data_IF_647038383386
#
_entry.id   IF_647038383386
#
_cell.length_a   1.000
_cell.length_b   1.000
_cell.length_c   1.000
_cell.angle_alpha   90.00
_cell.angle_beta   90.00
_cell.angle_gamma   90.00
#
_symmetry.space_group_name_H-M   'P 1'
#
loop_
_entity.id
_entity.type
_entity.pdbx_description
1 polymer ?
#
# COMPACT_ATOMS: atom_id res chain seq x y z
N UNK A 1 26.94 -41.18 -8.52
CA UNK A 1 26.42 -40.21 -9.65
C UNK A 1 25.42 -38.94 -9.29
N UNK A 2 25.95 -38.38 -9.58
CA UNK A 2 24.74 -36.95 -9.05
C UNK A 2 23.46 -37.02 -10.12
N UNK A 3 22.67 -37.09 -9.01
CA UNK A 3 21.34 -37.12 -9.86
C UNK A 3 20.21 -35.75 -9.66
N UNK A 4 19.26 -35.63 -10.27
CA UNK A 4 18.83 -34.35 -10.82
C UNK A 4 18.10 -33.90 -9.79
N UNK A 5 17.33 -35.13 -9.01
CA UNK A 5 16.87 -34.82 -7.18
C UNK A 5 17.57 -34.08 -6.29
N UNK A 6 18.89 -34.47 -6.35
CA UNK A 6 19.50 -33.97 -5.21
C UNK A 6 19.96 -32.33 -5.62
N UNK A 7 19.98 -32.36 -7.05
CA UNK A 7 20.04 -30.59 -7.57
C UNK A 7 18.79 -30.03 -7.16
N UNK A 8 17.66 -30.48 -7.74
CA UNK A 8 16.37 -29.96 -7.29
C UNK A 8 16.11 -29.66 -5.76
N UNK A 9 17.05 -30.57 -4.75
CA UNK A 9 17.01 -30.39 -3.26
C UNK A 9 17.75 -29.16 -3.18
N UNK A 10 19.02 -29.17 -3.94
CA UNK A 10 19.68 -27.53 -3.33
C UNK A 10 19.34 -26.73 -3.92
N UNK A 11 18.38 -26.73 -4.84
CA UNK A 11 17.82 -25.46 -5.47
C UNK A 11 16.82 -24.86 -4.46
N UNK A 12 16.65 -25.96 -3.68
CA UNK A 12 15.13 -25.15 -2.66
C UNK A 12 15.48 -24.33 -2.30
N UNK A 13 16.81 -24.52 -2.01
CA UNK A 13 17.22 -22.92 -0.55
C UNK A 13 17.97 -21.63 -1.62
N UNK A 14 17.60 -22.04 -2.38
CA UNK A 14 18.00 -20.70 -3.42
C UNK A 14 16.25 -19.96 -3.57
N UNK A 15 16.42 -18.49 -3.36
CA UNK A 15 15.52 -18.03 -3.04
C UNK A 15 15.53 -16.51 -4.43
N UNK A 16 14.06 -16.51 -4.91
CA UNK A 16 14.53 -14.80 -5.63
C UNK A 16 13.90 -14.00 -4.50
N UNK A 17 15.10 -12.94 -4.53
CA UNK A 17 15.21 -11.63 -4.02
C UNK A 17 13.75 -11.22 -4.62
N UNK A 18 13.48 -11.14 -5.27
CA UNK A 18 12.11 -10.22 -5.89
C UNK A 18 10.80 -10.53 -4.69
N UNK A 19 10.90 -11.83 -4.90
CA UNK A 19 9.69 -12.83 -4.59
C UNK A 19 9.72 -13.43 -3.06
N UNK A 20 10.38 -13.22 -2.32
CA UNK A 20 11.37 -13.82 -1.10
C UNK A 20 10.86 -15.04 -1.01
N UNK A 21 10.94 -16.36 -1.80
CA UNK A 21 10.32 -17.38 -2.13
C UNK A 21 11.19 -18.18 -2.86
N UNK A 22 11.27 -19.39 -2.42
CA UNK A 22 12.00 -20.55 -3.58
C UNK A 22 11.89 -20.57 -4.99
N UNK A 23 12.77 -20.69 -5.54
CA UNK A 23 12.95 -20.67 -7.39
C UNK A 23 12.48 -21.95 -7.47
N UNK A 24 12.20 -23.12 -6.82
CA UNK A 24 11.98 -24.26 -7.73
C UNK A 24 10.40 -24.09 -7.24
N UNK A 25 10.19 -23.34 -6.09
CA UNK A 25 8.12 -23.68 -5.34
C UNK A 25 8.05 -22.26 -6.49
N UNK A 26 8.59 -21.59 -6.96
CA UNK A 26 7.84 -20.45 -8.06
C UNK A 26 8.16 -21.26 -9.65
N UNK A 27 8.11 -22.25 -9.65
CA UNK A 27 8.33 -23.40 -10.87
C UNK A 27 9.54 -22.49 -11.97
N UNK A 28 10.36 -21.59 -11.33
CA UNK A 28 11.39 -20.82 -12.21
C UNK A 28 12.55 -21.98 -12.80
N UNK A 29 12.45 -22.94 -11.92
CA UNK A 29 13.61 -24.30 -12.66
C UNK A 29 12.87 -25.20 -13.72
N UNK A 30 13.07 -25.14 -15.04
CA UNK A 30 12.76 -25.72 -15.99
C UNK A 30 13.26 -27.02 -16.49
N UNK A 31 14.70 -26.90 -16.72
CA UNK A 31 14.98 -28.75 -16.98
C UNK A 31 16.45 -28.38 -16.29
N UNK A 32 17.18 -29.65 -15.73
CA UNK A 32 18.17 -29.78 -15.30
C UNK A 32 18.96 -31.00 -15.84
N UNK A 33 19.62 -31.41 -16.38
CA UNK A 33 20.58 -31.94 -17.44
C UNK A 33 22.09 -32.19 -16.44
N UNK A 34 22.43 -33.53 -16.09
CA UNK A 34 23.65 -34.24 -15.25
C UNK A 34 24.46 -34.76 -16.77
N UNK A 35 25.51 -34.07 -17.00
CA UNK A 35 26.62 -34.89 -18.36
C UNK A 35 27.90 -34.87 -17.68
N UNK A 36 28.47 -35.91 -17.57
CA UNK A 36 29.99 -35.79 -17.21
C UNK A 36 30.34 -34.85 -16.23
N UNK A 37 30.00 -34.67 -15.15
CA UNK A 37 29.65 -33.89 -14.00
C UNK A 37 29.48 -32.19 -15.02
N UNK A 38 29.10 -32.21 -15.20
CA UNK A 38 29.02 -30.92 -16.29
C UNK A 38 27.25 -30.91 -15.58
N UNK A 39 26.56 -29.61 -14.86
CA UNK A 39 25.17 -29.46 -15.00
C UNK A 39 24.43 -27.98 -15.66
N UNK A 40 23.98 -28.49 -16.33
CA UNK A 40 22.82 -27.65 -17.52
C UNK A 40 21.38 -27.31 -16.74
N UNK A 41 21.58 -26.05 -15.96
CA UNK A 41 20.23 -25.81 -15.64
C UNK A 41 19.31 -24.67 -16.53
N UNK A 42 18.09 -25.12 -16.89
CA UNK A 42 17.53 -23.70 -17.46
C UNK A 42 16.36 -22.90 -16.42
N UNK A 43 16.42 -21.78 -16.13
CA UNK A 43 15.78 -21.07 -15.60
C UNK A 43 14.71 -19.98 -16.13
N UNK A 44 13.55 -20.01 -15.93
CA UNK A 44 12.28 -19.16 -16.44
C UNK A 44 12.54 -18.19 -15.51
N UNK A 45 12.85 -16.81 -15.89
CA UNK A 45 12.69 -15.40 -15.43
C UNK A 45 11.18 -14.95 -16.09
N UNK A 46 10.46 -13.82 -14.92
CA UNK A 46 9.10 -13.41 -14.83
C UNK A 46 9.22 -12.56 -16.08
N UNK A 47 10.88 -11.96 -16.72
CA UNK A 47 11.48 -10.95 -17.60
C UNK A 47 12.79 -11.13 -17.84
N UNK A 48 13.45 -11.11 -18.57
CA UNK A 48 14.92 -11.43 -19.11
C UNK A 48 15.72 -9.77 -18.67
N UNK A 49 14.86 -8.70 -17.83
CA UNK A 49 15.32 -7.14 -17.90
C UNK A 49 15.32 -7.71 -16.40
N UNK A 50 15.59 -8.70 -15.47
CA UNK A 50 15.20 -8.49 -14.70
C UNK A 50 16.41 -8.13 -13.47
N UNK A 51 16.76 -6.92 -13.03
CA UNK A 51 17.87 -6.52 -11.65
C UNK A 51 18.65 -7.37 -11.14
N UNK A 52 17.90 -8.72 -10.61
CA UNK A 52 18.74 -10.00 -9.84
C UNK A 52 19.05 -10.84 -10.90
N UNK A 53 18.83 -10.85 -11.90
CA UNK A 53 19.00 -11.78 -12.77
C UNK A 53 20.27 -12.84 -12.08
N UNK A 54 21.46 -11.95 -12.39
CA UNK A 54 22.74 -12.03 -12.06
C UNK A 54 22.95 -12.74 -10.51
N UNK A 55 22.28 -12.31 -9.69
CA UNK A 55 22.89 -12.96 -8.71
C UNK A 55 21.57 -13.82 -8.22
N UNK A 56 20.74 -14.40 -9.20
CA UNK A 56 19.66 -15.48 -8.95
C UNK A 56 20.85 -16.29 -9.50
N UNK A 57 21.53 -16.29 -11.02
CA UNK A 57 22.20 -17.06 -11.42
C UNK A 57 23.63 -17.50 -10.81
N UNK A 58 24.02 -16.58 -10.06
CA UNK A 58 25.28 -17.09 -8.81
C UNK A 58 24.87 -17.65 -7.62
N UNK A 59 24.13 -17.18 -7.23
CA UNK A 59 23.26 -18.43 -5.98
C UNK A 59 22.85 -19.51 -6.24
N UNK A 60 22.45 -19.75 -7.77
CA UNK A 60 22.12 -21.40 -7.86
C UNK A 60 23.66 -21.81 -8.55
N UNK A 61 24.60 -21.42 -9.04
CA UNK A 61 25.80 -21.85 -9.30
C UNK A 61 26.57 -22.17 -7.97
N UNK A 62 26.28 -21.54 -6.88
CA UNK A 62 27.22 -22.10 -5.58
C UNK A 62 26.51 -22.74 -4.81
N UNK A 63 24.67 -23.11 -5.12
CA UNK A 63 23.93 -24.01 -4.76
C UNK A 63 24.45 -25.13 -4.75
N UNK A 64 24.90 -25.58 -6.74
CA UNK A 64 25.12 -26.76 -6.98
C UNK A 64 26.60 -27.24 -7.34
N UNK A 65 27.49 -26.06 -7.36
CA UNK A 65 28.98 -26.20 -6.69
C UNK A 65 29.13 -27.01 -5.69
N UNK A 66 28.27 -26.68 -4.68
CA UNK A 66 28.78 -27.18 -3.24
C UNK A 66 28.17 -28.82 -3.20
N UNK A 67 28.19 -29.26 -4.28
CA UNK A 67 27.56 -30.62 -4.18
C UNK A 67 28.60 -31.22 -4.89
N UNK A 68 29.25 -32.39 -3.75
CA UNK A 68 30.20 -33.31 -4.05
C UNK A 68 29.54 -34.16 -5.58
N UNK A 69 30.79 -33.89 -6.67
CA UNK A 69 31.26 -34.56 -8.12
C UNK A 69 30.61 -33.52 -8.97
N UNK A 70 30.35 -32.20 -8.75
CA UNK A 70 30.20 -31.26 -10.12
C UNK A 70 31.38 -30.62 -9.87
N UNK A 71 31.61 -30.43 -11.24
CA UNK A 71 32.51 -29.85 -11.75
C UNK A 71 32.50 -28.12 -12.59
N UNK A 72 31.29 -28.42 -13.26
CA UNK A 72 30.70 -27.05 -13.98
C UNK A 72 29.37 -26.52 -13.81
N UNK A 73 29.13 -25.86 -13.89
CA UNK A 73 27.41 -25.32 -13.56
C UNK A 73 27.04 -24.18 -14.54
N UNK A 74 26.06 -24.49 -15.92
CA UNK A 74 25.60 -23.87 -16.83
C UNK A 74 24.26 -23.46 -16.78
N UNK A 75 23.78 -22.06 -16.18
CA UNK A 75 22.76 -21.49 -15.91
C UNK A 75 22.31 -20.75 -17.51
N UNK A 76 20.87 -21.01 -17.89
CA UNK A 76 20.59 -20.99 -19.19
C UNK A 76 19.04 -20.12 -18.69
N UNK A 77 19.05 -18.76 -19.04
CA UNK A 77 17.92 -17.85 -18.71
C UNK A 77 16.56 -17.91 -20.26
N UNK A 78 15.43 -18.43 -19.57
CA UNK A 78 14.42 -17.79 -20.25
C UNK A 78 13.30 -16.91 -19.98
N UNK A 79 12.45 -16.81 -20.59
CA UNK A 79 11.63 -15.65 -19.95
C UNK A 79 10.18 -16.78 -19.77
N UNK A 80 9.33 -16.57 -19.09
CA UNK A 80 8.16 -16.95 -18.69
C UNK A 80 7.15 -16.61 -20.10
N UNK A 81 6.40 -17.49 -20.08
CA UNK A 81 5.23 -16.99 -21.03
C UNK A 81 4.44 -16.64 -20.01
N UNK A 82 3.26 -15.81 -21.00
CA UNK A 82 1.86 -14.91 -20.35
C UNK A 82 0.99 -15.77 -19.21
N UNK A 83 0.59 -16.70 -19.53
CA UNK A 83 0.11 -17.73 -19.14
C UNK A 83 0.79 -18.33 -17.57
N UNK A 84 2.27 -19.01 -17.54
CA UNK A 84 2.95 -19.11 -16.64
C UNK A 84 3.32 -17.79 -15.92
N UNK A 85 3.39 -16.89 -16.07
CA UNK A 85 3.33 -15.82 -15.33
C UNK A 85 1.90 -15.20 -14.86
N UNK A 86 0.90 -15.65 -15.12
CA UNK A 86 -0.58 -15.54 -14.79
C UNK A 86 -0.19 -16.88 -13.70
N UNK A 87 0.04 -18.19 -13.71
CA UNK A 87 -0.18 -18.95 -12.87
C UNK A 87 0.65 -18.76 -12.05
N UNK A 88 1.86 -17.96 -11.67
CA UNK A 88 2.70 -17.56 -10.79
C UNK A 88 2.42 -16.39 -9.98
N UNK A 89 1.26 -15.69 -10.79
CA UNK A 89 0.86 -14.51 -9.86
C UNK A 89 -0.20 -15.21 -8.62
N UNK A 90 -1.42 -15.97 -9.59
CA UNK A 90 -2.33 -16.78 -9.03
C UNK A 90 -1.78 -17.62 -7.93
N UNK A 91 -0.34 -18.09 -8.10
CA UNK A 91 0.22 -18.92 -6.93
C UNK A 91 1.02 -18.17 -5.68
N UNK A 92 1.03 -17.16 -6.08
CA UNK A 92 1.46 -15.91 -5.47
C UNK A 92 0.40 -15.27 -4.57
N UNK A 93 -0.56 -15.18 -5.46
CA UNK A 93 -1.93 -14.44 -5.42
C UNK A 93 -3.02 -15.20 -4.48
N UNK A 94 -2.89 -16.58 -4.22
CA UNK A 94 -3.61 -17.56 -3.73
C UNK A 94 -3.80 -16.83 -1.95
N UNK A 95 -5.10 -16.07 -1.95
CA UNK A 95 -4.70 -16.00 -0.68
C UNK A 95 -5.01 -17.30 0.68
N UNK A 96 -4.08 -17.54 0.93
CA UNK A 96 -3.47 -18.11 2.48
C UNK A 96 -4.78 -17.25 3.29
N UNK A 97 -6.20 -17.17 3.11
CA UNK A 97 -7.11 -17.06 4.21
C UNK A 97 -6.61 -16.46 5.47
N UNK A 98 -5.88 -15.22 5.40
CA UNK A 98 -5.28 -14.59 6.63
C UNK A 98 -6.20 -15.13 7.93
N UNK A 99 -4.81 -15.44 8.46
CA UNK A 99 -4.74 -16.18 9.88
C UNK A 99 -5.75 -14.84 10.81
N UNK A 100 -5.57 -13.99 10.49
CA UNK A 100 -6.81 -12.84 11.70
C UNK A 100 -7.68 -12.60 10.85
N UNK A 101 -8.08 -12.33 9.20
CA UNK A 101 -9.18 -12.14 8.97
C UNK A 101 -10.45 -12.57 9.50
N UNK A 102 -10.47 -13.93 9.57
CA UNK A 102 -11.86 -14.37 10.63
C UNK A 102 -12.33 -13.72 11.87
N UNK A 103 -11.14 -13.13 12.68
CA UNK A 103 -11.04 -12.43 13.90
C UNK A 103 -11.63 -10.76 13.86
N UNK A 104 -11.27 -10.42 12.68
CA UNK A 104 -11.04 -8.57 12.52
C UNK A 104 -12.93 -8.26 12.60
N UNK A 105 -13.51 -7.46 13.10
CA UNK A 105 -14.71 -7.13 13.13
C UNK A 105 -15.03 -5.58 12.81
N UNK A 106 -14.82 -5.25 11.65
CA UNK A 106 -14.16 -3.89 11.14
C UNK A 106 -15.98 -3.33 10.67
N UNK A 107 -16.12 -2.45 10.97
CA UNK A 107 -17.49 -1.72 10.51
C UNK A 107 -17.83 -1.14 9.19
N UNK A 108 -16.41 -0.23 9.25
CA UNK A 108 -16.24 0.46 7.70
C UNK A 108 -14.90 0.86 7.21
N UNK A 109 -14.71 0.35 6.45
CA UNK A 109 -13.71 0.90 5.10
C UNK A 109 -13.03 1.89 4.45
N UNK A 110 -12.73 2.70 4.77
CA UNK A 110 -13.43 4.21 3.97
C UNK A 110 -11.40 4.35 3.28
N UNK A 111 -11.71 4.74 2.19
CA UNK A 111 -10.16 4.63 1.30
C UNK A 111 -9.41 6.42 1.15
N UNK A 112 -8.87 6.78 1.15
CA UNK A 112 -8.28 8.29 1.13
C UNK A 112 -7.41 7.97 -0.24
N UNK A 113 -8.08 8.74 -1.29
CA UNK A 113 -7.14 8.96 -2.24
C UNK A 113 -7.02 10.37 -3.20
N UNK A 114 -5.98 10.29 -3.74
CA UNK A 114 -5.45 11.42 -4.52
C UNK A 114 -5.16 11.33 -5.82
N UNK A 115 -5.60 12.15 -6.57
CA UNK A 115 -5.18 11.68 -8.69
C UNK A 115 -3.55 11.93 -8.22
N UNK A 116 -2.42 12.44 -7.81
CA UNK A 116 -1.38 12.73 -8.18
C UNK A 116 -0.59 12.87 -6.36
N UNK A 117 0.33 12.38 -6.32
CA UNK A 117 1.85 12.88 -5.27
C UNK A 117 1.49 14.41 -4.94
N UNK A 118 1.99 14.23 -3.28
CA UNK A 118 2.33 15.41 -2.82
C UNK A 118 1.04 16.46 -2.77
N UNK A 119 -0.21 16.32 -2.83
CA UNK A 119 -1.72 16.72 -1.97
C UNK A 119 -1.30 16.57 -0.99
N UNK A 120 -0.68 15.73 0.04
CA UNK A 120 -0.80 16.01 1.54
C UNK A 120 -2.24 14.63 1.62
N UNK A 121 -2.59 13.63 0.95
CA UNK A 121 -2.95 12.15 1.04
C UNK A 121 -3.16 11.99 2.28
N UNK A 122 -2.20 11.64 2.83
CA UNK A 122 -1.58 10.84 4.24
C UNK A 122 -1.57 12.11 5.36
N UNK A 123 -1.53 13.16 4.85
CA UNK A 123 -2.18 14.09 6.15
C UNK A 123 -3.70 14.11 6.92
N UNK A 124 -3.83 14.35 5.20
CA UNK A 124 -5.83 14.27 5.61
C UNK A 124 -6.16 12.94 5.94
N UNK A 125 -5.89 11.26 5.64
CA UNK A 125 -5.61 10.51 6.31
C UNK A 125 -5.78 10.59 7.89
N UNK A 126 -4.39 10.68 8.27
CA UNK A 126 -4.19 10.95 9.68
C UNK A 126 -5.40 12.45 10.65
N UNK A 127 -5.55 13.30 10.38
CA UNK A 127 -6.18 14.19 10.68
C UNK A 127 -7.68 13.32 10.55
N UNK A 128 -8.20 12.95 9.53
CA UNK A 128 -9.50 12.04 9.78
C UNK A 128 -9.04 11.29 10.64
N UNK A 129 -8.63 10.14 10.91
CA UNK A 129 -8.32 9.55 11.79
C UNK A 129 -8.13 9.81 13.01
N UNK A 130 -7.86 10.76 13.36
CA UNK A 130 -7.84 11.58 14.91
C UNK A 130 -8.86 12.32 14.95
N UNK A 131 -9.27 12.36 14.01
CA UNK A 131 -10.92 13.23 14.72
C UNK A 131 -11.74 11.91 14.43
N UNK A 132 -12.19 10.97 14.28
CA UNK A 132 -12.59 10.39 14.53
C UNK A 132 -12.40 9.53 15.57
N UNK A 133 -11.40 9.19 15.90
CA UNK A 133 -10.93 8.58 17.36
C UNK A 133 -10.98 9.20 18.63
N UNK A 134 -11.06 11.11 18.58
CA UNK A 134 -11.24 11.77 19.40
C UNK A 134 -12.86 11.89 19.90
N UNK A 135 -13.87 11.23 18.86
CA UNK A 135 -15.20 10.79 19.19
C UNK A 135 -15.35 9.16 19.90
N UNK A 136 -14.09 8.86 20.11
CA UNK A 136 -14.55 8.07 20.97
C UNK A 136 -14.64 6.12 20.12
N UNK A 137 -14.93 6.70 18.86
CA UNK A 137 -14.36 5.70 17.98
C UNK A 137 -13.12 4.54 18.05
N UNK A 138 -13.42 3.64 17.50
CA UNK A 138 -12.25 2.60 17.67
C UNK A 138 -11.52 2.47 15.90
N UNK A 139 -10.33 3.02 16.04
CA UNK A 139 -9.62 3.24 14.53
C UNK A 139 -8.70 3.20 14.13
N UNK A 140 -8.68 2.47 13.03
CA UNK A 140 -7.21 1.75 12.67
C UNK A 140 -6.67 2.35 10.88
N UNK A 141 -5.60 2.89 10.81
CA UNK A 141 -4.87 3.28 9.06
C UNK A 141 -4.30 2.11 8.42
N UNK A 142 -4.60 1.69 7.70
CA UNK A 142 -3.70 0.68 6.96
C UNK A 142 -3.12 2.17 5.60
N UNK A 143 -1.61 2.03 5.91
CA UNK A 143 -0.82 2.64 4.98
C UNK A 143 -0.46 1.48 4.03
N UNK A 144 -1.54 1.85 2.60
CA UNK A 144 -1.10 1.40 1.40
C UNK A 144 -0.61 1.92 0.44
N UNK A 145 0.08 3.16 0.52
CA UNK A 145 0.93 3.77 0.00
C UNK A 145 2.85 3.38 0.36
N UNK A 146 2.97 2.24 -0.22
CA UNK A 146 4.19 1.55 -0.24
C UNK A 146 5.48 1.92 -0.58
N UNK A 147 5.46 2.50 -1.55
CA UNK A 147 6.45 4.00 -2.20
C UNK A 147 6.45 4.94 -1.62
N UNK A 148 5.97 5.36 -0.67
CA UNK A 148 6.07 6.83 -0.01
C UNK A 148 5.37 6.90 1.71
N UNK A 149 5.68 5.86 2.06
CA UNK A 149 4.84 5.70 3.26
C UNK A 149 5.29 6.49 4.69
N UNK A 150 4.06 7.46 4.63
CA UNK A 150 4.31 8.79 5.66
C UNK A 150 3.67 8.72 6.99
N UNK A 151 2.32 7.81 7.11
CA UNK A 151 1.25 7.26 7.92
C UNK A 151 2.48 7.13 9.35
N UNK A 152 3.69 6.20 9.69
CA UNK A 152 4.25 5.88 10.77
C UNK A 152 4.74 7.30 11.48
N UNK A 153 5.60 8.16 10.58
CA UNK A 153 6.28 9.26 11.20
C UNK A 153 5.30 10.38 11.10
N UNK A 154 4.75 10.46 10.89
CA UNK A 154 3.67 11.62 11.46
C UNK A 154 2.50 11.18 12.87
N UNK A 155 2.77 10.25 13.03
CA UNK A 155 1.94 9.32 14.16
C UNK A 155 3.28 9.05 15.39
N UNK A 156 4.71 9.62 15.05
CA UNK A 156 5.72 9.23 15.78
C UNK A 156 5.87 7.26 16.44
N UNK A 157 6.03 6.64 15.04
CA UNK A 157 6.01 5.54 14.97
C UNK A 157 7.11 4.61 14.96
N UNK A 158 8.08 4.27 15.72
CA UNK A 158 9.41 3.41 15.46
C UNK A 158 9.05 2.00 15.42
N UNK A 159 8.01 1.30 16.68
CA UNK A 159 7.82 -0.12 16.82
C UNK A 159 7.72 -0.57 15.83
N UNK A 160 8.34 -1.90 15.64
CA UNK A 160 8.17 -2.77 15.01
C UNK A 160 6.96 -3.50 15.42
N UNK A 161 5.75 -3.88 14.02
CA UNK A 161 5.10 -4.80 14.56
C UNK A 161 5.20 -6.06 14.88
N UNK A 162 4.25 -6.92 15.72
CA UNK A 162 4.69 -8.16 16.50
C UNK A 162 3.93 -9.03 15.93
N UNK A 163 4.76 -10.15 15.30
CA UNK A 163 3.75 -11.32 14.69
C UNK A 163 3.94 -12.41 15.93
N UNK A 164 2.52 -12.87 16.02
CA UNK A 164 2.40 -13.93 16.73
C UNK A 164 1.31 -15.05 16.43
N UNK A 165 0.66 -16.22 17.13
CA UNK A 165 0.11 -17.16 16.68
C UNK A 165 -1.25 -17.01 15.96
N UNK A 166 -2.10 -15.63 15.67
CA UNK A 166 -3.06 -14.76 15.25
C UNK A 166 -3.12 -14.15 14.58
N UNK A 167 -1.84 -13.66 14.02
CA UNK A 167 -1.23 -13.02 13.17
C UNK A 167 -0.49 -11.48 13.70
N UNK A 168 -0.67 -10.19 12.45
CA UNK A 168 0.38 -9.64 12.73
C UNK A 168 -0.36 -8.61 13.94
N UNK A 169 0.25 -8.48 14.93
CA UNK A 169 -0.81 -7.10 15.88
C UNK A 169 -0.26 -5.73 15.66
N UNK A 170 -1.12 -5.12 14.78
CA UNK A 170 -0.60 -3.52 14.02
C UNK A 170 0.33 -2.57 15.47
N UNK A 171 0.74 -1.88 15.15
CA UNK A 171 0.88 -1.25 16.19
C UNK A 171 0.39 0.50 16.41
N UNK A 172 0.22 0.73 17.74
CA UNK A 172 -0.60 1.98 18.26
C UNK A 172 -0.18 3.13 18.26
N UNK A 173 -0.79 4.21 17.93
CA UNK A 173 -0.20 5.27 18.38
C UNK A 173 -0.31 5.86 19.70
N UNK A 174 0.15 7.07 19.82
CA UNK A 174 0.54 7.97 21.55
C UNK A 174 -1.37 7.46 22.09
N UNK A 175 -2.53 7.92 21.14
CA UNK A 175 -4.36 8.02 21.16
C UNK A 175 -4.41 6.81 21.30
N UNK A 176 -4.06 5.89 20.71
CA UNK A 176 -4.59 4.30 20.81
C UNK A 176 -4.72 3.73 19.24
N UNK A 177 -4.99 5.06 17.91
CA UNK A 177 -4.90 4.39 16.64
C UNK A 177 -4.54 3.30 15.92
N UNK A 178 -4.67 2.11 15.59
CA UNK A 178 -4.21 1.18 14.87
C UNK A 178 -3.50 1.28 14.19
N UNK A 179 -2.00 1.37 13.17
CA UNK A 179 -1.73 1.78 12.58
C UNK A 179 -0.22 0.06 11.64
N UNK A 180 -0.49 0.02 10.33
CA UNK A 180 -0.24 -0.99 9.62
C UNK A 180 0.61 -0.37 8.70
N UNK A 181 1.29 -0.18 8.03
CA UNK A 181 2.37 0.51 7.25
C UNK A 181 3.33 -0.74 6.75
N UNK A 182 4.21 -0.58 5.53
CA UNK A 182 5.26 -1.22 5.17
C UNK A 182 6.65 -1.16 5.92
N UNK A 183 6.60 0.25 6.32
CA UNK A 183 7.51 0.75 6.57
C UNK A 183 7.79 0.59 8.22
N UNK A 184 7.07 -0.29 8.72
CA UNK A 184 7.31 -0.36 10.38
C UNK A 184 7.97 -1.73 10.22
N UNK A 185 7.61 -2.61 8.86
CA UNK A 185 8.50 -3.88 8.49
C UNK A 185 10.04 -3.66 8.05
N UNK A 186 10.27 -2.80 7.71
CA UNK A 186 11.79 -2.67 6.91
C UNK A 186 12.68 -2.63 8.14
N UNK A 187 14.12 -3.02 7.84
CA UNK A 187 14.85 -2.77 8.53
C UNK A 187 15.47 -1.33 9.02
N UNK A 188 15.28 -0.30 7.67
CA UNK A 188 15.87 1.01 8.06
C UNK A 188 14.99 1.54 7.56
N UNK A 189 14.33 2.61 8.47
CA UNK A 189 13.32 3.95 7.19
C UNK A 189 13.57 4.22 6.11
N UNK A 190 14.33 4.24 5.81
CA UNK A 190 15.09 5.32 4.40
C UNK A 190 14.95 3.79 3.21
N UNK A 191 15.37 2.41 3.34
CA UNK A 191 15.29 1.25 2.77
C UNK A 191 13.81 1.38 1.68
N UNK A 192 14.70 1.40 0.58
CA UNK A 192 13.56 1.54 -0.79
C UNK A 192 12.68 0.57 -0.93
N UNK A 193 11.81 0.98 -1.02
CA UNK A 193 11.02 -0.40 -1.53
C UNK A 193 10.51 -0.63 -3.00
N UNK A 194 11.38 -1.03 -4.20
CA UNK A 194 11.00 -1.09 -4.81
C UNK A 194 9.91 -2.45 -5.66
N UNK A 195 8.79 -2.03 -5.27
CA UNK A 195 7.79 -2.89 -5.76
C UNK A 195 6.93 -2.65 -6.93
N UNK A 196 6.99 -3.42 -7.22
CA UNK A 196 5.75 -3.30 -9.06
C UNK A 196 4.48 -4.09 -8.23
N UNK A 197 3.43 -3.35 -9.09
CA UNK A 197 1.79 -3.56 -8.92
C UNK A 197 1.66 -4.72 -8.08
N UNK A 198 1.74 -6.05 -8.56
CA UNK A 198 1.17 -7.02 -8.26
C UNK A 198 1.80 -7.23 -6.84
N UNK A 199 2.97 -6.75 -6.47
CA UNK A 199 3.82 -6.91 -5.12
C UNK A 199 2.91 -6.44 -4.17
N UNK A 200 2.47 -4.88 -4.82
CA UNK A 200 1.90 -4.01 -3.38
C UNK A 200 0.23 -4.96 -3.42
N UNK A 201 0.05 -5.09 -4.15
CA UNK A 201 -1.45 -5.67 -3.92
C UNK A 201 -1.62 -6.92 -3.58
N UNK A 202 -0.42 -7.84 -3.03
CA UNK A 202 0.01 -8.76 -2.56
C UNK A 202 0.22 -8.37 -0.79
N UNK A 203 0.65 -7.08 -0.75
CA UNK A 203 1.14 -6.41 0.48
C UNK A 203 -0.37 -6.14 1.43
N UNK A 204 -1.52 -5.29 0.68
CA UNK A 204 -2.36 -5.16 0.88
C UNK A 204 -2.92 -6.01 0.99
N UNK A 205 -3.45 -7.06 0.55
CA UNK A 205 -4.13 -8.27 0.60
C UNK A 205 -3.69 -9.30 2.13
N UNK A 206 -1.87 -8.93 2.29
CA UNK A 206 -1.56 -9.52 3.82
C UNK A 206 -2.04 -8.53 4.67
N UNK A 207 -1.98 -7.25 4.51
CA UNK A 207 -2.22 -6.30 5.57
C UNK A 207 -3.87 -6.11 6.09
N UNK A 208 -4.95 -6.27 5.06
CA UNK A 208 -6.00 -6.89 5.12
C UNK A 208 -6.24 -8.57 6.03
N UNK A 209 -5.54 -9.83 5.52
CA UNK A 209 -6.05 -10.81 5.99
C UNK A 209 -4.67 -11.52 7.30
N UNK A 210 -3.83 -10.81 7.38
CA UNK A 210 -2.72 -11.25 8.55
C UNK A 210 -2.73 -9.96 9.84
N UNK A 211 -3.15 -8.70 9.30
CA UNK A 211 -2.91 -7.91 10.72
C UNK A 211 -4.25 -8.19 11.28
N UNK A 212 -4.18 -8.86 12.39
CA UNK A 212 -5.22 -8.41 13.82
C UNK A 212 -5.34 -6.77 14.10
N UNK A 213 -6.89 -6.65 13.29
CA UNK A 213 -7.03 -5.50 13.65
C UNK A 213 -7.95 -5.10 14.74
N UNK A 214 -8.91 -6.62 15.21
CA UNK A 214 -9.48 -6.77 16.39
C UNK A 214 -10.95 -6.17 16.05
N UNK A 215 -11.42 -5.29 16.63
CA UNK A 215 -13.07 -4.31 16.45
C UNK A 215 -12.35 -3.37 16.58
N UNK A 216 -12.80 -3.13 14.88
CA UNK A 216 -12.68 -1.33 14.50
C UNK A 216 -13.98 -0.95 14.60
N UNK A 217 -14.26 0.29 14.32
CA UNK A 217 -15.49 0.93 14.06
C UNK A 217 -15.00 1.46 12.30
N UNK A 218 -14.07 1.99 12.21
CA UNK A 218 -13.31 2.61 11.05
C UNK A 218 -11.93 2.23 10.50
N UNK A 219 -11.76 1.92 9.48
CA UNK A 219 -10.32 1.43 8.96
C UNK A 219 -9.75 2.73 7.79
N UNK A 220 -9.31 3.48 7.98
CA UNK A 220 -8.81 4.26 7.07
C UNK A 220 -7.83 3.72 5.82
N UNK A 221 -7.84 3.25 4.88
CA UNK A 221 -6.91 2.84 4.19
C UNK A 221 -6.09 4.33 3.19
N UNK A 222 -5.20 5.00 3.39
CA UNK A 222 -4.22 5.53 2.70
C UNK A 222 -3.73 4.66 1.45
N UNK A 223 -4.07 5.27 0.31
CA UNK A 223 -3.88 4.98 -0.96
C UNK A 223 -2.80 5.13 -1.81
N UNK A 224 -2.57 4.26 -2.99
CA UNK A 224 -1.53 5.02 -3.32
C UNK A 224 -1.60 6.25 -4.32
N UNK A 225 -0.87 7.33 -4.73
CA UNK A 225 -1.17 8.06 -5.32
C UNK A 225 -1.81 8.03 -6.98
N UNK A 226 -2.27 8.72 -7.54
CA UNK A 226 -2.76 8.48 -9.22
C UNK A 226 -3.71 7.53 -9.51
N UNK A 227 -3.75 7.77 -10.46
CA UNK A 227 -4.69 6.60 -11.73
C UNK A 227 -4.38 5.58 -12.36
N UNK A 228 -3.36 5.05 -11.56
CA UNK A 228 -2.42 4.03 -12.38
C UNK A 228 -2.91 2.54 -11.97
N UNK A 229 -2.59 1.16 -12.41
CA UNK A 229 -2.97 0.28 -11.67
C UNK A 229 -3.00 0.01 -10.22
N UNK A 230 -2.08 0.31 -9.53
CA UNK A 230 -2.14 0.10 -8.16
C UNK A 230 -3.10 0.87 -7.44
N UNK A 231 -3.36 1.99 -7.18
CA UNK A 231 -4.46 2.49 -6.50
C UNK A 231 -5.79 1.47 -6.89
N UNK A 232 -6.07 1.23 -8.17
CA UNK A 232 -7.18 0.04 -9.11
C UNK A 232 -6.90 -1.16 -8.31
N UNK A 233 -6.22 -1.76 -8.29
CA UNK A 233 -5.90 -3.25 -7.56
C UNK A 233 -5.79 -3.14 -6.71
N UNK A 234 -5.61 -2.17 -5.13
CA UNK A 234 -5.91 -1.88 -3.86
C UNK A 234 -7.65 -1.61 -3.68
N UNK A 235 -8.13 -0.95 -4.04
CA UNK A 235 -9.50 -0.52 -4.55
C UNK A 235 -10.36 -1.77 -4.50
N UNK A 236 -10.00 -2.84 -6.13
CA UNK A 236 -10.48 -3.99 -5.87
C UNK A 236 -10.24 -5.61 -5.07
N UNK A 237 -9.31 -4.73 -3.61
CA UNK A 237 -8.78 -5.69 -3.03
C UNK A 237 -9.51 -6.16 -1.81
N UNK A 238 -9.99 -4.73 -1.10
CA UNK A 238 -10.11 -4.01 -0.17
C UNK A 238 -11.96 -4.02 -0.18
N UNK A 239 -13.18 -4.23 0.94
CA UNK A 239 -14.21 -4.26 1.01
C UNK A 239 -14.85 -2.85 1.63
N UNK A 240 -14.49 -1.70 0.56
CA UNK A 240 -14.61 -0.10 0.59
C UNK A 240 -16.17 0.57 0.89
N UNK A 241 -16.09 0.84 1.59
CA UNK A 241 -17.61 1.34 2.30
C UNK A 241 -18.01 2.83 1.49
N UNK A 242 -16.29 3.49 1.29
CA UNK A 242 -17.06 5.02 0.66
C UNK A 242 -15.01 5.32 0.03
N UNK A 243 -14.80 5.90 -0.82
CA UNK A 243 -13.85 7.38 -0.92
C UNK A 243 -13.52 8.73 -0.95
N UNK A 244 -12.64 9.02 0.11
CA UNK A 244 -12.24 10.11 0.36
C UNK A 244 -11.67 10.63 -1.10
N UNK A 245 -11.69 11.68 -1.84
CA UNK A 245 -11.03 12.19 -2.19
C UNK A 245 -10.11 13.62 -2.13
N UNK A 246 -8.88 13.83 -2.16
CA UNK A 246 -7.53 14.65 -1.33
C UNK A 246 -7.19 15.49 -2.68
N UNK A 247 -7.34 16.84 -3.00
CA UNK A 247 -6.39 17.33 -3.97
C UNK A 247 -5.72 18.87 -3.46
N UNK A 248 -5.01 19.46 -4.06
CA UNK A 248 -4.58 20.91 -3.71
C UNK A 248 -4.99 22.00 -5.13
N UNK A 249 -5.10 23.84 -4.91
CA UNK A 249 -5.71 24.23 -5.50
C UNK A 249 -5.09 24.71 -7.21
N UNK A 250 -3.83 23.85 -7.01
CA UNK A 250 -3.33 23.61 -8.88
C UNK A 250 -4.26 23.72 -9.22
N UNK A 251 -4.05 24.13 -11.13
CA UNK A 251 -4.94 23.91 -11.97
C UNK A 251 -4.95 22.41 -12.61
N UNK A 252 -3.82 22.17 -12.56
CA UNK A 252 -3.75 20.28 -13.54
C UNK A 252 -4.31 19.28 -12.14
N UNK A 253 -4.47 19.77 -10.40
CA UNK A 253 -4.80 18.75 -9.94
C UNK A 253 -7.07 18.62 -10.24
N UNK A 254 -7.38 19.51 -11.03
CA UNK A 254 -8.44 19.32 -11.34
C UNK A 254 -8.38 18.38 -12.38
N UNK A 255 -8.15 18.09 -13.74
CA UNK A 255 -8.34 17.42 -14.19
C UNK A 255 -7.82 15.70 -13.46
N UNK A 256 -7.00 15.92 -12.90
CA UNK A 256 -6.67 14.27 -12.44
C UNK A 256 -7.74 13.76 -11.41
N UNK A 257 -8.28 15.29 -10.38
CA UNK A 257 -8.82 14.79 -9.63
C UNK A 257 -10.44 13.95 -10.36
N UNK A 258 -10.77 14.55 -11.35
CA UNK A 258 -11.91 13.92 -12.44
C UNK A 258 -11.22 12.39 -12.80
N UNK A 259 -10.18 12.10 -13.04
CA UNK A 259 -9.83 10.98 -13.51
C UNK A 259 -9.68 10.25 -12.54
N UNK A 260 -9.30 10.05 -11.27
CA UNK A 260 -9.94 9.52 -10.12
C UNK A 260 -11.18 9.34 -9.90
N UNK A 261 -12.15 10.32 -9.93
CA UNK A 261 -13.41 10.10 -9.38
C UNK A 261 -13.77 9.42 -10.23
N UNK A 262 -13.74 9.22 -12.10
CA UNK A 262 -14.31 8.21 -13.17
C UNK A 262 -13.84 6.98 -12.50
N UNK A 263 -12.72 6.42 -12.11
CA UNK A 263 -12.10 5.30 -12.01
C UNK A 263 -13.27 5.04 -10.64
N UNK A 264 -12.91 5.42 -9.34
CA UNK A 264 -13.75 5.37 -8.45
C UNK A 264 -15.17 4.90 -8.79
N UNK A 265 -15.70 5.65 -9.68
CA UNK A 265 -17.04 5.71 -10.35
C UNK A 265 -17.38 4.02 -11.16
N UNK A 266 -16.27 3.62 -11.97
CA UNK A 266 -15.82 2.64 -12.55
C UNK A 266 -16.25 1.05 -11.73
N UNK A 267 -16.11 1.09 -10.40
CA UNK A 267 -15.59 0.10 -9.15
C UNK A 267 -16.98 0.38 -8.53
N UNK A 268 -17.65 1.36 -8.92
CA UNK A 268 -19.44 1.37 -7.67
C UNK A 268 -18.94 1.87 -6.53
N UNK A 269 -17.82 2.06 -6.57
CA UNK A 269 -17.68 2.66 -5.12
C UNK A 269 -18.02 4.18 -4.96
N UNK A 270 -18.70 4.48 -3.71
CA UNK A 270 -19.32 5.53 -3.04
C UNK A 270 -18.31 7.07 -2.72
N UNK A 271 -18.29 7.84 -3.37
CA UNK A 271 -17.25 9.52 -3.04
C UNK A 271 -18.17 9.55 -2.53
N UNK A 272 -17.75 9.81 -1.18
CA UNK A 272 -17.94 10.33 0.58
C UNK A 272 -17.49 12.03 0.29
N UNK A 273 -17.27 12.47 -0.57
CA UNK A 273 -16.68 13.93 -0.62
C UNK A 273 -14.91 14.30 -0.76
N UNK A 274 -15.18 15.72 -1.14
CA UNK A 274 -13.46 16.02 -2.26
C UNK A 274 -13.04 16.59 -0.46
N UNK A 275 -12.10 16.91 -0.15
CA UNK A 275 -10.79 17.39 0.54
C UNK A 275 -9.62 18.36 -0.33
N UNK A 276 -10.13 19.39 0.07
CA UNK A 276 -8.61 20.37 -0.30
C UNK A 276 -8.06 20.83 0.51
N UNK A 277 -6.57 20.37 -0.28
CA UNK A 277 -5.59 20.32 1.48
C UNK A 277 -4.84 21.68 0.23
N UNK A 278 -3.95 22.91 1.29
CA UNK A 278 -3.23 23.63 1.09
C UNK A 278 -3.98 25.09 0.10
N UNK A 279 -5.29 24.83 0.91
CA UNK A 279 -6.31 25.65 0.21
C UNK A 279 -5.57 27.79 0.29
N UNK A 280 -5.05 27.37 1.09
CA UNK A 280 -5.35 29.02 1.94
C UNK A 280 -4.14 29.21 3.42
N UNK A 281 -3.61 30.00 3.31
CA UNK A 281 -2.72 30.41 4.18
C UNK A 281 -3.18 31.30 5.21
N UNK A 282 -2.80 31.66 6.67
CA UNK A 282 -3.32 32.76 7.39
C UNK A 282 -2.33 33.74 7.67
N UNK A 283 -2.41 34.81 7.35
CA UNK A 283 -0.83 35.74 7.71
C UNK A 283 -0.53 35.90 9.25
N UNK A 284 0.51 35.49 9.82
CA UNK A 284 0.10 35.33 11.44
C UNK A 284 0.37 36.66 12.02
N UNK A 285 0.17 37.86 11.41
CA UNK A 285 0.40 39.38 11.81
C UNK A 285 -0.61 39.91 11.86
N UNK A 286 -1.36 39.37 10.62
CA UNK A 286 -2.89 39.96 10.58
C UNK A 286 -3.72 39.75 10.30
N UNK A 287 -4.17 37.99 10.61
CA UNK A 287 -4.98 36.85 10.36
C UNK A 287 -5.96 37.09 8.83
N UNK A 288 -4.98 37.65 8.18
CA UNK A 288 -6.07 37.74 7.04
C UNK A 288 -5.27 36.17 6.13
N UNK A 289 -6.30 35.81 5.45
CA UNK A 289 -5.79 34.58 4.64
C UNK A 289 -5.62 35.18 2.96
N UNK A 290 -5.31 34.40 2.76
CA UNK A 290 -4.66 34.54 1.12
C UNK A 290 -4.07 33.51 0.36
N UNK A 291 -4.54 33.23 -0.75
CA UNK A 291 -4.48 32.07 -1.54
C UNK A 291 -2.97 32.15 -2.27
N UNK A 292 -2.07 31.24 -1.49
CA UNK A 292 -0.89 31.23 -2.68
C UNK A 292 -0.60 30.52 -3.51
N UNK A 293 -1.41 29.63 -3.80
CA UNK A 293 -1.14 28.83 -5.44
C UNK A 293 -2.08 29.27 -6.19
N UNK A 294 -3.02 30.78 -5.73
CA UNK A 294 -4.02 30.91 -6.54
C UNK A 294 -5.60 30.85 -6.00
N UNK A 295 -6.50 31.16 -6.87
CA UNK A 295 -7.60 31.20 -6.87
C UNK A 295 -8.27 29.75 -6.79
N UNK A 296 -8.93 29.22 -5.48
CA UNK A 296 -9.05 28.08 -5.64
C UNK A 296 -10.76 27.73 -6.44
N UNK A 297 -9.97 26.22 -7.31
CA UNK A 297 -11.66 25.93 -8.37
C UNK A 297 -12.46 24.78 -7.63
N UNK A 298 -12.36 24.41 -6.42
CA UNK A 298 -12.65 23.25 -5.99
C UNK A 298 -14.11 23.24 -5.40
N UNK A 299 -14.83 24.03 -5.07
CA UNK A 299 -15.87 24.32 -5.41
C UNK A 299 -17.30 24.04 -7.14
N UNK A 300 -15.79 24.95 -7.73
CA UNK A 300 -16.92 24.58 -9.14
C UNK A 300 -16.44 22.66 -9.28
N UNK A 301 -15.28 22.41 -9.12
CA UNK A 301 -15.52 20.65 -9.51
C UNK A 301 -16.16 20.26 -8.73
N UNK A 302 -16.03 20.43 -7.06
CA UNK A 302 -17.12 19.37 -6.34
C UNK A 302 -18.69 19.19 -7.07
N UNK A 303 -19.03 20.25 -7.54
CA UNK A 303 -20.65 20.76 -8.33
C UNK A 303 -20.53 19.96 -9.36
N UNK A 304 -18.94 20.18 -10.42
CA UNK A 304 -19.21 19.61 -11.38
C UNK A 304 -19.56 17.66 -11.21
N UNK A 305 -18.41 17.21 -10.46
CA UNK A 305 -18.77 15.78 -9.70
C UNK A 305 -19.92 15.28 -9.00
N UNK A 306 -20.70 16.40 -8.72
CA UNK A 306 -21.93 16.09 -8.08
C UNK A 306 -21.74 15.24 -6.56
N UNK A 307 -20.37 15.61 -6.19
CA UNK A 307 -19.96 15.53 -4.51
C UNK A 307 -19.54 16.49 -3.46
N UNK A 308 -20.03 16.34 -2.34
CA UNK A 308 -19.95 17.12 -1.52
C UNK A 308 -18.23 17.95 -1.52
N UNK A 309 -18.41 19.25 -1.32
CA UNK A 309 -16.43 19.66 -0.80
C UNK A 309 -17.03 19.77 0.80
N UNK A 310 -15.74 18.51 1.56
CA UNK A 310 -16.23 18.67 2.46
C UNK A 310 -15.07 19.31 3.39
N UNK A 311 -14.14 20.02 3.13
CA UNK A 311 -13.19 20.73 3.85
C UNK A 311 -11.96 21.29 2.95
N UNK A 312 -11.78 22.82 3.25
CA UNK A 312 -10.50 22.93 2.72
C UNK A 312 -9.45 23.30 4.40
N UNK A 313 -7.88 22.60 3.81
CA UNK A 313 -7.31 22.48 4.46
C UNK A 313 -6.18 23.53 4.72
N UNK A 314 -6.08 24.83 5.40
CA UNK A 314 -4.80 25.76 5.51
C UNK A 314 -3.00 25.18 4.90
N UNK A 315 -2.62 25.57 4.51
CA UNK A 315 -1.06 25.48 4.57
C UNK A 315 -0.83 26.10 5.99
N UNK A 316 -0.52 25.28 6.66
CA UNK A 316 -0.22 25.98 8.08
C UNK A 316 1.50 25.75 8.59
N UNK A 317 2.57 26.03 9.21
CA UNK A 317 3.96 25.98 9.37
C UNK A 317 3.25 24.49 10.59
N UNK A 318 2.28 24.82 11.51
CA UNK A 318 2.14 24.09 12.57
C UNK A 318 1.93 22.41 12.09
N UNK A 319 1.10 22.31 10.76
CA UNK A 319 0.89 21.10 10.70
C UNK A 319 2.38 20.24 10.37
N UNK A 320 3.19 21.25 9.60
CA UNK A 320 4.50 20.70 9.46
C UNK A 320 5.48 20.13 10.42
N UNK A 321 5.60 20.72 11.67
CA UNK A 321 5.99 20.44 12.50
C UNK A 321 5.85 19.71 13.52
N UNK A 322 4.11 19.74 13.59
CA UNK A 322 3.55 18.69 14.08
C UNK A 322 3.95 17.32 13.82
N UNK A 323 3.66 17.46 11.96
CA UNK A 323 3.63 16.39 11.62
C UNK A 323 5.20 15.59 11.66
N UNK A 324 6.43 16.16 11.29
CA UNK A 324 7.86 15.76 11.58
C UNK A 324 8.20 15.59 13.04
N UNK A 325 7.87 16.08 13.76
CA UNK A 325 7.69 15.33 15.39
C UNK A 325 6.91 14.34 15.88
N UNK A 326 6.38 13.99 14.86
CA UNK A 326 5.47 12.93 15.19
C UNK A 326 4.26 12.91 15.72
N UNK A 327 4.09 13.98 16.10
CA UNK A 327 2.51 14.60 17.34
C UNK A 327 1.59 15.09 16.23
N UNK A 328 1.28 14.52 15.09
CA UNK A 328 0.01 14.97 14.54
C UNK A 328 -1.52 14.84 14.80
N UNK A 329 -2.08 14.08 15.48
CA UNK A 329 -2.68 13.95 16.76
C UNK A 329 -2.83 14.87 17.82
N UNK A 330 -1.81 16.41 17.98
CA UNK A 330 -2.72 17.03 18.87
C UNK A 330 -3.03 18.12 17.28
N UNK A 331 -2.86 18.34 16.10
CA UNK A 331 -3.02 19.48 15.30
C UNK A 331 -4.93 19.55 15.93
N UNK A 332 -4.96 20.43 15.32
CA UNK A 332 -6.81 20.92 15.57
C UNK A 332 -6.92 21.88 15.03
N UNK A 333 -7.69 21.82 13.34
CA UNK A 333 -8.64 22.54 12.98
C UNK A 333 -9.78 22.91 13.35
N UNK A 334 -10.23 24.29 13.22
CA UNK A 334 -11.46 24.52 13.56
C UNK A 334 -12.38 23.77 12.66
N UNK A 335 -13.84 23.56 12.72
CA UNK A 335 -14.48 23.11 11.62
C UNK A 335 -14.11 21.91 10.60
N UNK A 336 -13.25 21.44 10.98
CA UNK A 336 -12.84 20.64 10.73
C UNK A 336 -14.15 18.65 11.28
N UNK A 337 -14.39 19.28 12.58
CA UNK A 337 -15.50 18.14 13.06
C UNK A 337 -16.50 18.07 12.31
N UNK A 338 -16.91 19.36 11.85
CA UNK A 338 -17.90 19.23 10.48
C UNK A 338 -18.28 18.19 9.42
N UNK A 339 -16.70 18.62 8.66
CA UNK A 339 -16.48 17.45 7.49
C UNK A 339 -16.28 16.16 8.09
N UNK A 340 -15.53 15.57 9.12
CA UNK A 340 -16.10 14.10 9.72
C UNK A 340 -17.48 14.04 10.19
N UNK A 341 -18.31 14.72 10.63
CA UNK A 341 -19.69 14.51 10.58
C UNK A 341 -20.76 13.85 9.47
N UNK A 342 -19.95 14.95 8.11
CA UNK A 342 -20.71 14.78 7.07
C UNK A 342 -20.14 12.87 6.01
N UNK A 343 -18.58 12.87 6.68
CA UNK A 343 -18.25 11.47 6.14
C UNK A 343 -19.14 10.64 7.11
N UNK A 344 -19.32 10.93 8.34
CA UNK A 344 -19.97 9.54 9.21
C UNK A 344 -21.30 9.49 8.42
N UNK A 345 -22.14 10.78 8.30
CA UNK A 345 -23.11 10.22 7.58
C UNK A 345 -23.34 9.35 6.05
N UNK A 346 -21.98 10.13 5.67
CA UNK A 346 -22.53 9.29 4.25
C UNK A 346 -21.77 8.26 3.88
N UNK A 347 -20.91 7.70 5.10
CA UNK A 347 -20.26 6.13 4.99
C UNK A 347 -22.11 5.07 5.31
N UNK A 348 -21.80 4.66 3.52
CA UNK A 348 -22.90 3.50 3.80
C UNK A 348 -22.45 2.07 4.52
N UNK A 349 -23.68 1.53 5.40
CA UNK A 349 -23.30 0.49 5.47
C UNK A 349 -23.00 -0.53 4.95
N UNK A 350 -23.37 -0.59 4.00
CA UNK A 350 -22.91 -1.94 3.33
C UNK A 350 -21.38 -2.06 2.19
N UNK A 351 -20.40 -1.91 2.29
CA UNK A 351 -19.62 -2.27 1.81
C UNK A 351 -19.32 -2.82 0.32
N UNK A 352 -18.86 -2.17 -0.77
CA UNK A 352 -18.68 -2.74 -2.28
C UNK A 352 -18.07 -4.09 -2.04
N UNK A 353 -18.68 -5.24 -2.87
CA UNK A 353 -18.26 -6.27 -2.97
C UNK A 353 -16.65 -5.94 -3.65
N UNK A 354 -15.38 -6.99 -2.61
CA UNK A 354 -14.28 -6.55 -3.93
C UNK A 354 -14.68 -7.19 -5.37
N UNK A 355 -13.99 -6.75 -6.34
CA UNK A 355 -14.30 -7.29 -7.28
C UNK A 355 -12.93 -8.52 -8.01
N UNK A 356 -13.07 -10.02 -7.62
CA UNK A 356 -11.28 -10.75 -7.90
C UNK A 356 -12.17 -11.27 -9.59
#
# INVERSE_FOLDING_TARGET
MLSEDQIGVALRNVQDPELGRGIVSLGMVRQIEVRDRVVSITLALTTLECPFKEQIVEEVRAAVLALDGTTHVQVELTEMSPSEREHLMEGISKPTEGKAVHLNRISRVVGVMSGKGGVGKSLVTAMVATELHRRGLRVGIMDADITGPSIPKMLGLTERPRSGPIGIAPVRSRTGIAVMSINLLLEREDDAVIWRGPLVAGAVKQFWGDVFWGTLDYLLVDMPPGTSDVPLTVMQSLPLNGIILVTSPQDLASMVVRKAAHMVAQLEVPILGLIENMSYTVCPHCGQQYEIFGKSHVLGMAMLLGIPLLAQIPLDPAITALADEGCIEDYRLEGFSKAVDEILWRVPEKATTPKF
#
